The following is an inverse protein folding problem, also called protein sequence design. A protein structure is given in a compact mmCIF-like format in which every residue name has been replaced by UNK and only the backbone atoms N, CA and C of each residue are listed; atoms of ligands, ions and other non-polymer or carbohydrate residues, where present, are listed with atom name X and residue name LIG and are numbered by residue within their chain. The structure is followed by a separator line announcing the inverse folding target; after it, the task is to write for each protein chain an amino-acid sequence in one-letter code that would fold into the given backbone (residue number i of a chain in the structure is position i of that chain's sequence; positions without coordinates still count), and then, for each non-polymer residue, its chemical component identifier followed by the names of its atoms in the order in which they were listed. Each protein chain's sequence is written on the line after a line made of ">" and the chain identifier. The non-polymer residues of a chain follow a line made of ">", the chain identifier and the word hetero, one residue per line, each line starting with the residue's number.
data_IF_270369664972
#
_entry.id   IF_270369664972
#
_cell.length_a   1.000
_cell.length_b   1.000
_cell.length_c   1.000
_cell.angle_alpha   90.00
_cell.angle_beta   90.00
_cell.angle_gamma   90.00
#
_symmetry.space_group_name_H-M   'P 1'
#
loop_
_entity.id
_entity.type
_entity.pdbx_description
1 polymer ?
#
# COMPACT_ATOMS: atom_id res chain seq x y z
N UNK A 1 11.22 -14.63 7.71
CA UNK A 1 10.55 -14.08 6.72
C UNK A 1 10.91 -12.70 6.06
N UNK A 2 10.89 -12.58 4.74
CA UNK A 2 10.68 -11.43 3.83
C UNK A 2 9.31 -10.92 3.27
N UNK A 3 9.02 -9.73 3.92
CA UNK A 3 7.97 -8.87 3.48
C UNK A 3 8.19 -7.79 2.78
N UNK A 4 7.07 -7.38 2.03
CA UNK A 4 7.04 -6.18 1.14
C UNK A 4 5.80 -5.70 1.75
N UNK A 5 5.42 -3.92 1.52
CA UNK A 5 4.66 -3.08 2.33
C UNK A 5 4.54 -2.13 0.86
N UNK A 6 3.54 -2.09 0.41
CA UNK A 6 3.15 -1.67 -0.97
C UNK A 6 2.38 -0.62 -0.49
N UNK A 7 2.60 1.19 -0.76
CA UNK A 7 1.54 2.23 -0.86
C UNK A 7 1.16 2.70 -1.55
N UNK A 8 -0.18 2.64 -1.71
CA UNK A 8 -1.53 2.81 -2.54
C UNK A 8 -2.30 4.23 -2.49
N UNK A 9 -2.01 5.08 -1.13
CA UNK A 9 -2.48 5.91 -0.41
C UNK A 9 -3.73 5.46 0.39
N UNK A 10 -4.99 6.14 0.43
CA UNK A 10 -6.20 6.11 1.37
C UNK A 10 -5.59 6.39 2.84
N UNK A 11 -7.13 6.66 3.39
CA UNK A 11 -6.82 6.89 4.74
C UNK A 11 -6.23 6.66 5.37
N UNK A 12 -5.14 5.13 5.41
CA UNK A 12 -4.08 4.72 6.51
C UNK A 12 -2.55 5.79 6.16
N UNK A 13 -2.83 6.12 5.07
CA UNK A 13 -1.66 6.70 4.33
C UNK A 13 -1.73 8.18 4.34
N UNK A 14 -2.83 9.22 4.72
CA UNK A 14 -2.78 10.41 5.12
C UNK A 14 -2.23 10.95 6.11
N UNK A 15 -1.71 11.72 5.74
CA UNK A 15 -1.08 12.59 6.70
C UNK A 15 -1.53 14.22 7.31
N UNK A 16 -1.18 15.17 8.34
CA UNK A 16 -2.15 15.83 8.28
C UNK A 16 -0.61 17.27 7.74
N UNK A 17 -1.15 18.33 7.28
CA UNK A 17 -0.10 19.32 7.39
C UNK A 17 0.27 19.98 8.22
N UNK A 18 1.97 19.92 8.58
CA UNK A 18 1.86 20.41 9.39
C UNK A 18 2.16 22.11 9.45
N UNK A 19 1.29 23.22 8.97
CA UNK A 19 1.04 24.18 9.18
C UNK A 19 -0.72 24.60 9.42
N UNK A 20 -1.05 25.02 10.76
CA UNK A 20 -2.58 24.82 11.68
C UNK A 20 -3.44 25.47 10.61
N UNK A 21 -3.55 25.31 9.17
CA UNK A 21 -4.54 25.80 8.50
C UNK A 21 -4.79 25.29 7.17
N UNK A 22 -3.96 24.32 7.44
CA UNK A 22 -4.20 22.89 5.96
C UNK A 22 -5.16 22.19 6.33
N UNK A 23 -6.50 22.65 5.28
CA UNK A 23 -7.64 21.83 5.25
C UNK A 23 -7.47 20.49 4.21
N UNK A 24 -6.34 20.79 3.94
CA UNK A 24 -6.07 19.35 2.36
C UNK A 24 -5.65 18.21 3.42
N UNK A 25 -5.95 16.98 2.63
CA UNK A 25 -4.99 16.16 3.45
C UNK A 25 -3.83 15.50 2.22
N UNK A 26 -2.94 15.68 2.62
CA UNK A 26 -1.95 15.12 1.58
C UNK A 26 -1.32 13.63 2.07
N UNK A 27 -0.84 13.04 1.21
CA UNK A 27 -0.09 11.36 1.24
C UNK A 27 1.56 11.79 1.42
N UNK A 28 1.79 11.56 2.56
CA UNK A 28 2.65 11.63 2.81
C UNK A 28 3.66 10.55 2.76
N UNK A 29 4.95 10.77 3.32
CA UNK A 29 5.57 8.78 4.11
C UNK A 29 4.64 7.94 4.52
N UNK A 30 4.77 6.55 3.72
CA UNK A 30 3.97 5.70 3.52
C UNK A 30 3.98 5.10 5.25
N UNK A 31 2.89 4.85 5.57
CA UNK A 31 2.36 4.97 7.29
C UNK A 31 2.97 3.71 7.86
N UNK A 32 3.44 2.67 7.19
CA UNK A 32 4.18 1.12 7.09
C UNK A 32 5.63 1.94 7.29
N UNK A 33 6.45 2.75 7.26
CA UNK A 33 7.47 3.20 7.70
C UNK A 33 7.37 3.63 9.28
N UNK A 34 6.31 4.44 9.27
CA UNK A 34 6.01 5.22 10.92
C UNK A 34 5.82 3.76 12.33
N UNK A 35 5.44 2.30 11.46
CA UNK A 35 4.62 1.24 12.23
C UNK A 35 5.75 0.31 12.07
N UNK A 36 6.84 -0.04 10.94
CA UNK A 36 7.72 -0.77 11.40
C UNK A 36 8.82 -0.04 12.23
N UNK A 37 8.95 1.25 12.16
CA UNK A 37 10.28 1.70 12.95
C UNK A 37 9.89 1.55 14.65
N UNK A 38 8.57 1.53 14.80
CA UNK A 38 8.26 0.82 16.38
C UNK A 38 8.51 0.13 16.78
N UNK A 39 7.69 -0.92 15.92
CA UNK A 39 7.56 -2.07 16.03
C UNK A 39 8.80 -3.14 16.31
N UNK A 40 10.12 -2.73 15.51
CA UNK A 40 11.25 -3.36 15.48
C UNK A 40 11.19 -4.74 15.01
N UNK A 41 10.39 -5.66 13.62
CA UNK A 41 10.03 -6.73 13.45
C UNK A 41 10.95 -7.48 13.40
N UNK A 42 11.17 -8.77 14.14
CA UNK A 42 11.96 -9.98 13.81
C UNK A 42 12.29 -10.47 12.37
N UNK A 43 11.00 -9.97 11.36
CA UNK A 43 11.22 -10.38 9.63
C UNK A 43 12.08 -9.11 9.36
N UNK A 44 12.29 -9.45 7.81
CA UNK A 44 13.22 -8.55 7.14
C UNK A 44 11.76 -8.21 6.35
N UNK A 45 12.19 -6.57 5.68
CA UNK A 45 10.76 -5.70 5.18
C UNK A 45 11.52 -4.57 4.03
N UNK A 46 10.68 -4.71 3.28
CA UNK A 46 10.99 -3.59 2.02
C UNK A 46 9.75 -2.78 2.19
N UNK A 47 9.51 -1.49 1.78
CA UNK A 47 8.45 -0.34 1.95
C UNK A 47 8.29 -0.07 0.16
N UNK A 48 7.64 0.15 -0.50
CA UNK A 48 7.41 0.62 -2.02
C UNK A 48 6.24 1.54 -1.80
N UNK A 49 6.08 2.71 -2.70
CA UNK A 49 5.18 3.34 -3.25
C UNK A 49 4.38 3.12 -4.77
N UNK A 50 3.43 2.95 -4.72
CA UNK A 50 3.18 2.49 -6.19
C UNK A 50 2.32 3.76 -6.93
N UNK A 51 1.58 4.68 -5.69
CA UNK A 51 0.72 5.52 -5.70
C UNK A 51 0.57 6.30 -4.77
N UNK A 52 -0.25 7.13 -4.41
CA UNK A 52 -0.91 7.86 -3.36
C UNK A 52 -1.87 8.46 -3.82
N UNK A 53 -3.00 7.72 -4.07
CA UNK A 53 -4.25 7.90 -4.01
C UNK A 53 -5.63 7.93 -2.95
N UNK A 54 -6.37 8.86 -3.17
CA UNK A 54 -7.65 7.99 -2.61
C UNK A 54 -8.26 6.79 -3.26
N UNK A 55 -9.15 6.41 -2.14
CA UNK A 55 -9.31 5.05 -3.37
C UNK A 55 -10.45 5.12 -4.30
N UNK A 56 -11.33 6.17 -4.44
CA UNK A 56 -12.16 6.11 -5.70
C UNK A 56 -11.52 7.12 -7.13
N UNK A 57 -9.91 7.28 -6.77
CA UNK A 57 -9.10 8.06 -7.89
C UNK A 57 -8.14 6.41 -8.12
N UNK A 58 -8.62 5.00 -7.93
CA UNK A 58 -7.61 3.81 -8.19
C UNK A 58 -8.43 3.54 -9.89
N UNK A 59 -7.54 3.77 -10.37
CA UNK A 59 -7.65 2.80 -11.68
C UNK A 59 -7.19 1.49 -11.74
N UNK A 60 -7.80 1.01 -13.03
CA UNK A 60 -6.92 -0.11 -13.40
C UNK A 60 -5.49 -0.01 -13.88
N UNK A 61 -5.02 0.80 -14.41
CA UNK A 61 -3.76 1.00 -14.52
C UNK A 61 -2.94 0.97 -13.06
N UNK A 62 -3.54 1.62 -12.15
CA UNK A 62 -2.63 1.46 -11.02
C UNK A 62 -2.87 0.05 -10.09
N UNK A 63 -4.00 -0.65 -10.73
CA UNK A 63 -3.90 -2.04 -10.32
C UNK A 63 -2.53 -2.84 -10.85
N UNK A 64 -3.19 -2.40 -12.14
CA UNK A 64 -1.64 -3.21 -13.13
C UNK A 64 -0.12 -2.63 -12.50
N UNK A 65 -0.09 -1.94 -12.12
CA UNK A 65 1.36 -1.24 -11.07
C UNK A 65 1.42 -1.78 -9.82
N UNK A 66 0.23 -1.71 -9.51
CA UNK A 66 0.67 -2.90 -7.55
C UNK A 66 0.67 -4.60 -8.48
N UNK A 67 0.40 -4.99 -9.32
CA UNK A 67 0.23 -6.20 -9.81
C UNK A 67 1.93 -6.57 -10.40
N UNK A 68 2.34 -5.17 -11.36
CA UNK A 68 4.20 -5.49 -11.33
C UNK A 68 4.81 -4.87 -10.52
N UNK A 69 4.45 -4.63 -9.43
CA UNK A 69 5.16 -4.09 -7.97
C UNK A 69 5.24 -5.89 -7.50
N UNK A 70 4.28 -6.12 -6.84
CA UNK A 70 4.49 -7.60 -6.63
C UNK A 70 5.28 -8.94 -7.67
N UNK A 71 5.89 -8.60 -9.09
CA UNK A 71 6.56 -9.27 -9.88
C UNK A 71 8.05 -8.56 -9.58
N UNK A 72 8.48 -7.52 -9.25
CA UNK A 72 9.34 -7.25 -9.36
C UNK A 72 10.07 -6.97 -7.90
N UNK A 73 9.37 -7.29 -6.94
CA UNK A 73 10.17 -7.29 -5.87
C UNK A 73 9.41 -8.70 -5.31
N UNK A 74 10.02 -10.22 -5.31
CA UNK A 74 9.88 -11.29 -4.55
C UNK A 74 9.32 -11.33 -3.15
N UNK A 75 8.94 -11.73 -2.45
CA UNK A 75 8.43 -11.93 -1.29
C UNK A 75 7.71 -13.10 -0.84
N UNK A 76 7.49 -13.43 0.92
CA UNK A 76 6.82 -14.32 0.92
C UNK A 76 5.48 -14.14 1.37
N UNK A 77 5.50 -12.56 1.15
CA UNK A 77 4.24 -12.26 1.71
C UNK A 77 3.55 -10.26 1.13
N UNK A 78 2.91 -9.94 0.89
CA UNK A 78 2.27 -8.49 0.49
C UNK A 78 1.79 -8.17 1.43
N UNK A 79 1.70 -7.13 1.74
CA UNK A 79 0.91 -5.60 2.72
C UNK A 79 0.39 -4.42 1.87
N UNK A 80 -0.70 -4.78 1.62
CA UNK A 80 -0.50 -3.21 0.32
C UNK A 80 -1.84 -2.11 1.38
N UNK A 81 -1.53 -0.81 2.19
CA UNK A 81 -1.71 0.09 2.50
C UNK A 81 -3.13 0.53 1.15
N UNK A 82 -4.47 0.51 1.64
CA UNK A 82 -5.14 1.40 0.18
C UNK A 82 -6.63 1.90 1.33
N UNK A 83 -7.05 2.32 0.44
CA UNK A 83 -8.27 3.19 0.63
C UNK A 83 -9.65 2.19 0.63
N UNK A 84 -10.64 2.73 1.59
CA UNK A 84 -11.48 1.12 1.63
C UNK A 84 -12.66 1.08 0.84
N UNK A 85 -12.58 2.16 -0.16
CA UNK A 85 -14.36 2.33 -0.55
C UNK A 85 -14.05 1.59 -1.99
N UNK A 86 -12.59 1.38 -2.59
CA UNK A 86 -12.39 0.52 -3.75
C UNK A 86 -11.81 -0.83 -3.23
N UNK A 87 -11.43 -0.71 -1.74
CA UNK A 87 -10.02 -1.87 -1.33
C UNK A 87 -10.69 -3.57 -2.56
N UNK A 88 -12.07 -3.87 -2.06
CA UNK A 88 -12.64 -4.79 -2.41
C UNK A 88 -11.96 -5.16 -3.87
N UNK A 89 -12.30 -4.36 -4.96
CA UNK A 89 -11.98 -4.10 -6.71
C UNK A 89 -10.66 -4.06 -6.63
N UNK A 90 -9.26 -3.75 -6.13
CA UNK A 90 -8.20 -3.98 -6.01
C UNK A 90 -8.00 -5.58 -5.54
N UNK A 91 -8.29 -6.06 -4.70
CA UNK A 91 -8.42 -7.47 -3.98
C UNK A 91 -8.41 -8.18 -4.98
N UNK A 92 -9.59 -8.07 -5.35
CA UNK A 92 -10.45 -8.89 -6.79
C UNK A 92 -9.82 -9.04 -8.12
N UNK A 93 -8.76 -7.83 -8.31
CA UNK A 93 -8.14 -7.74 -9.22
C UNK A 93 -6.79 -8.89 -9.30
N UNK A 94 -6.39 -8.63 -7.96
CA UNK A 94 -5.03 -9.08 -7.64
C UNK A 94 -5.58 -10.57 -7.29
N UNK A 95 -6.77 -10.92 -6.64
CA UNK A 95 -6.76 -12.79 -6.80
C UNK A 95 -6.85 -13.37 -7.88
N UNK A 96 -7.60 -13.06 -9.02
CA UNK A 96 -7.39 -13.77 -10.53
C UNK A 96 -5.75 -13.91 -11.01
N UNK A 97 -4.66 -13.34 -10.67
CA UNK A 97 -3.56 -13.41 -11.05
C UNK A 97 -2.87 -14.02 -9.80
N UNK A 98 -2.91 -13.66 -8.72
CA UNK A 98 -1.76 -14.52 -7.40
C UNK A 98 -2.10 -16.48 -7.53
N UNK A 99 -1.08 -16.58 -7.08
CA UNK A 99 -1.45 -18.35 -6.97
C UNK A 99 -1.41 -18.56 -5.57
N UNK A 100 -0.18 -19.08 -5.02
CA UNK A 100 0.28 -19.46 -3.64
C UNK A 100 0.64 -18.29 -2.88
N UNK A 101 1.19 -17.21 -3.69
CA UNK A 101 1.41 -15.61 -3.02
C UNK A 101 0.60 -15.22 -1.91
N UNK A 102 0.90 -14.40 -0.54
CA UNK A 102 0.32 -14.21 0.03
C UNK A 102 0.00 -12.86 0.12
N UNK A 103 -0.98 -12.36 -0.38
CA UNK A 103 -1.53 -11.11 -0.38
C UNK A 103 -2.27 -10.65 0.45
N UNK A 104 -2.54 -9.53 1.72
CA UNK A 104 -2.85 -8.91 2.19
C UNK A 104 -3.36 -7.21 1.89
N UNK A 105 -4.73 -7.01 0.97
CA UNK A 105 -4.88 -5.54 1.37
C UNK A 105 -6.03 -4.50 2.17
#
# INVERSE_FOLDING_TARGET
>A
MHLVFIQTGGTIDKDYPQTTKGWAFEFGEPAANRLLDKLNPSFTYQVVTVCQKDSLEITDEDRASIWQCLLNHPAQGYVITHGTDTLIETAQYLAKRIGEERVVV
#
